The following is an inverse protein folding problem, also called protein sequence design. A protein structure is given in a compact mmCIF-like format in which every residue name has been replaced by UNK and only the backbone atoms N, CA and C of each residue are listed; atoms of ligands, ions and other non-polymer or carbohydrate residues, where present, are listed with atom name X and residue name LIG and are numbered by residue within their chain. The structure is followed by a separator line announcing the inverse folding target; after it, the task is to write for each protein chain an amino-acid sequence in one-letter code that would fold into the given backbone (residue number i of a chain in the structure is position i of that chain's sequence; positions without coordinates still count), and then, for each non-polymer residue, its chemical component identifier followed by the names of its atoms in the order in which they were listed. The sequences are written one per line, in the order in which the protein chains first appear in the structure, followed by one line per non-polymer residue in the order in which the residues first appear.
data_IF_206806393106
#
_entry.id   IF_206806393106
#
_cell.length_a   1.000
_cell.length_b   1.000
_cell.length_c   1.000
_cell.angle_alpha   90.00
_cell.angle_beta   90.00
_cell.angle_gamma   90.00
#
_symmetry.space_group_name_H-M   'P 1'
#
loop_
_entity.id
_entity.type
_entity.pdbx_description
1 polymer ?
#
# COMPACT_ATOMS: atom_id res chain seq x y z
N UNK A 1 12.66 2.18 10.27
CA UNK A 1 13.64 3.00 9.63
C UNK A 1 14.17 2.27 8.82
N UNK A 2 14.26 2.47 7.07
CA UNK A 2 15.01 1.71 6.19
C UNK A 2 16.74 2.12 6.62
N UNK A 3 17.28 3.47 7.75
CA UNK A 3 18.61 3.29 8.14
C UNK A 3 18.71 2.44 9.40
N UNK A 4 17.94 2.04 10.22
CA UNK A 4 18.20 1.19 11.41
C UNK A 4 18.49 -0.47 11.15
N UNK A 5 19.48 -1.02 12.00
CA UNK A 5 19.37 -2.30 11.62
C UNK A 5 18.46 -3.30 12.28
N UNK A 6 18.52 -4.46 11.88
CA UNK A 6 17.16 -4.99 11.71
C UNK A 6 16.78 -5.43 13.27
N UNK A 7 17.85 -5.48 14.43
CA UNK A 7 17.22 -5.48 15.82
C UNK A 7 17.10 -4.09 16.18
N UNK A 8 17.59 -3.10 15.26
CA UNK A 8 16.54 -2.06 16.17
C UNK A 8 15.22 -2.05 15.60
N UNK A 9 14.86 -1.89 14.40
CA UNK A 9 13.59 -2.09 13.77
C UNK A 9 12.83 -3.04 14.45
N UNK A 10 13.17 -4.49 14.91
CA UNK A 10 11.99 -5.26 15.48
C UNK A 10 12.16 -4.95 16.95
N UNK A 11 12.90 -4.45 17.69
CA UNK A 11 12.39 -3.68 18.41
C UNK A 11 11.55 -2.54 19.09
N UNK A 12 11.54 -1.74 17.66
CA UNK A 12 10.40 -0.84 17.36
C UNK A 12 8.99 -1.62 17.65
N UNK A 13 8.93 -2.24 16.54
CA UNK A 13 7.69 -3.56 16.28
C UNK A 13 6.95 -4.15 17.52
N UNK A 14 8.31 -4.65 18.76
CA UNK A 14 8.07 -5.28 19.65
C UNK A 14 7.31 -4.28 20.56
N UNK A 15 8.02 -2.63 20.53
CA UNK A 15 7.62 -1.34 21.23
C UNK A 15 5.78 -1.70 21.03
N UNK A 16 5.93 -0.98 19.85
CA UNK A 16 4.59 -0.80 18.98
C UNK A 16 3.45 -1.86 19.40
N UNK A 17 3.85 -3.06 18.93
CA UNK A 17 2.69 -4.25 19.52
C UNK A 17 2.60 -4.35 21.38
N UNK A 18 3.49 -4.04 21.99
CA UNK A 18 3.25 -3.54 23.77
C UNK A 18 2.32 -2.77 23.89
N UNK A 19 2.64 -1.93 23.22
CA UNK A 19 1.27 -0.55 23.85
C UNK A 19 0.15 -0.67 23.18
N UNK A 20 0.09 -1.17 21.70
CA UNK A 20 -1.03 -1.52 21.08
C UNK A 20 -1.73 -2.53 22.34
N UNK A 21 -1.11 -3.63 23.01
CA UNK A 21 -2.22 -4.11 23.62
C UNK A 21 -2.60 -3.58 25.03
N UNK A 22 -1.37 -2.86 25.61
CA UNK A 22 -1.59 -2.15 26.57
C UNK A 22 -2.85 -1.15 26.58
N UNK A 23 -2.60 -0.48 25.67
CA UNK A 23 -4.07 1.01 25.32
C UNK A 23 -5.12 0.50 24.90
N UNK A 24 -4.97 -0.89 23.69
CA UNK A 24 -5.85 -1.56 23.14
C UNK A 24 -6.37 -0.49 21.63
N UNK A 25 -5.48 -0.23 21.71
CA UNK A 25 -5.36 0.29 19.98
C UNK A 25 -4.65 -0.03 18.99
N UNK A 26 -5.43 -1.20 17.73
CA UNK A 26 -4.72 -1.34 17.11
C UNK A 26 -3.80 -0.58 15.80
N UNK A 27 -2.13 -1.06 15.96
CA UNK A 27 -1.35 -0.80 15.05
C UNK A 27 -0.89 -1.72 14.42
N UNK A 28 -0.98 -0.90 12.89
CA UNK A 28 -0.30 -1.42 11.88
C UNK A 28 0.66 -0.33 11.17
N UNK A 29 1.77 -1.07 10.58
CA UNK A 29 3.10 -0.18 9.86
C UNK A 29 2.83 -0.29 8.41
N UNK A 30 3.16 0.38 7.84
CA UNK A 30 2.90 1.10 6.42
C UNK A 30 3.96 0.83 5.12
N UNK A 31 4.38 -0.35 4.41
CA UNK A 31 4.76 -0.39 3.53
C UNK A 31 4.86 0.86 2.85
N UNK A 32 6.61 1.16 2.74
CA UNK A 32 6.75 2.26 2.23
C UNK A 32 8.27 2.43 2.51
N UNK A 33 8.85 3.00 0.80
CA UNK A 33 10.15 2.95 1.00
C UNK A 33 11.26 3.47 1.62
N UNK A 34 10.61 4.25 2.66
CA UNK A 34 11.49 5.33 3.50
C UNK A 34 11.46 4.25 5.03
N UNK A 35 10.95 3.57 4.74
CA UNK A 35 10.60 2.46 6.07
C UNK A 35 11.01 1.02 5.97
N UNK A 36 11.48 0.39 7.44
CA UNK A 36 12.23 -0.62 7.29
C UNK A 36 11.26 -1.99 6.76
N UNK A 37 9.87 -1.49 6.34
CA UNK A 37 9.17 -2.40 5.07
C UNK A 37 9.76 -1.60 3.70
N UNK A 38 10.10 -1.03 3.42
CA UNK A 38 10.78 -0.39 1.92
C UNK A 38 10.33 -1.52 0.73
N UNK A 39 10.56 -3.01 0.89
CA UNK A 39 10.44 -4.19 -0.04
C UNK A 39 9.70 -5.14 0.38
N UNK A 40 9.19 -5.89 -0.63
CA UNK A 40 8.38 -7.12 -0.17
C UNK A 40 9.18 -8.26 0.40
N UNK A 41 10.49 -8.81 -0.02
CA UNK A 41 11.26 -9.43 0.49
C UNK A 41 11.74 -8.79 1.77
N UNK A 42 12.24 -7.51 2.20
CA UNK A 42 12.07 -7.56 3.55
C UNK A 42 11.20 -7.36 4.53
N UNK A 43 10.11 -6.81 3.64
CA UNK A 43 8.76 -7.00 5.10
C UNK A 43 8.53 -8.14 5.52
N UNK A 44 8.55 -9.52 4.77
CA UNK A 44 8.56 -10.94 4.99
C UNK A 44 9.30 -11.26 6.18
N UNK A 45 10.81 -10.65 6.14
CA UNK A 45 11.63 -11.31 7.52
C UNK A 45 11.02 -10.63 8.60
N UNK A 46 10.38 -9.49 9.02
CA UNK A 46 9.96 -8.87 10.03
C UNK A 46 8.78 -9.78 10.11
N UNK A 47 7.85 -10.11 8.95
CA UNK A 47 6.65 -10.82 9.67
C UNK A 47 7.03 -12.29 9.86
N UNK A 48 8.05 -12.79 9.81
CA UNK A 48 8.66 -14.10 10.05
C UNK A 48 9.02 -14.53 11.50
N UNK A 49 9.67 -12.99 11.93
CA UNK A 49 10.46 -12.43 13.08
C UNK A 49 9.15 -12.47 13.99
N UNK A 50 8.05 -11.42 13.72
CA UNK A 50 7.13 -11.06 14.50
C UNK A 50 5.61 -11.36 14.02
N UNK A 51 4.91 -12.23 14.55
CA UNK A 51 4.02 -12.70 14.32
C UNK A 51 2.75 -11.78 14.71
N UNK A 52 2.88 -10.55 15.51
CA UNK A 52 1.86 -9.73 15.93
C UNK A 52 2.13 -8.52 14.63
N UNK A 53 3.21 -8.29 13.71
CA UNK A 53 3.39 -7.37 12.59
C UNK A 53 1.91 -7.51 11.99
N UNK A 54 1.01 -6.16 11.82
CA UNK A 54 0.49 -5.91 10.73
C UNK A 54 0.75 -4.99 10.27
N UNK A 55 0.06 -4.86 8.81
CA UNK A 55 0.57 -3.83 7.69
C UNK A 55 -1.10 -2.88 7.22
N UNK A 56 -0.35 -1.62 6.93
CA UNK A 56 -0.42 -0.73 6.20
C UNK A 56 -0.03 -1.01 5.03
N UNK A 57 -0.91 -1.31 3.90
CA UNK A 57 -0.50 -1.96 2.32
C UNK A 57 -0.55 -0.37 1.50
N UNK A 58 0.47 0.23 1.35
CA UNK A 58 1.18 1.01 -0.09
C UNK A 58 1.50 -0.17 -1.23
N UNK A 59 1.24 -0.36 -1.82
CA UNK A 59 2.10 -2.02 -2.50
C UNK A 59 2.53 -0.96 -3.49
N UNK A 60 2.31 0.51 -3.61
CA UNK A 60 3.03 1.35 -5.05
C UNK A 60 4.44 1.42 -4.72
N UNK A 61 4.95 1.43 -3.33
CA UNK A 61 6.04 1.79 -2.84
C UNK A 61 6.59 0.69 -2.74
N UNK A 62 6.48 -1.09 -3.12
CA UNK A 62 7.11 -2.20 -3.45
C UNK A 62 7.54 -2.29 -4.84
N UNK A 63 6.27 -1.62 -5.25
CA UNK A 63 6.90 -1.70 -7.54
C UNK A 63 7.73 -0.55 -7.62
N UNK A 64 7.87 0.52 -6.96
CA UNK A 64 9.15 1.36 -7.52
C UNK A 64 10.37 0.70 -7.24
N UNK A 65 10.61 0.35 -5.53
CA UNK A 65 11.63 -0.42 -5.19
C UNK A 65 11.77 -1.76 -5.78
N UNK A 66 11.17 -2.24 -6.53
CA UNK A 66 11.22 -3.51 -7.05
C UNK A 66 11.82 -3.17 -8.70
N UNK A 67 11.16 -2.25 -9.34
CA UNK A 67 11.00 -1.88 -10.53
C UNK A 67 10.36 -2.81 -11.44
N UNK A 68 9.38 -2.75 -10.61
CA UNK A 68 7.79 -4.44 -10.93
C UNK A 68 6.73 -4.13 -10.64
N UNK A 69 5.93 -4.19 -11.53
CA UNK A 69 4.60 -4.34 -11.17
C UNK A 69 4.50 -5.96 -9.60
N UNK A 70 5.32 -6.22 -9.45
CA UNK A 70 5.40 -7.77 -8.59
C UNK A 70 4.50 -8.96 -9.16
N UNK A 71 4.46 -9.02 -10.67
CA UNK A 71 3.96 -10.08 -11.32
C UNK A 71 4.46 -11.76 -11.00
N UNK A 72 6.09 -11.30 -10.99
CA UNK A 72 6.45 -12.68 -10.91
C UNK A 72 6.60 -12.81 -9.18
N UNK A 73 5.94 -12.39 -8.22
CA UNK A 73 6.12 -12.14 -6.69
C UNK A 73 4.61 -12.55 -6.20
N UNK A 74 3.73 -13.07 -6.95
CA UNK A 74 2.40 -13.48 -6.10
C UNK A 74 2.44 -14.04 -5.38
N UNK A 75 3.49 -15.36 -5.26
CA UNK A 75 3.28 -16.17 -3.75
C UNK A 75 3.77 -15.49 -2.34
N UNK A 76 4.67 -14.62 -2.62
CA UNK A 76 5.16 -14.04 -1.47
C UNK A 76 4.18 -12.89 -1.44
N UNK A 77 3.31 -12.07 -2.38
CA UNK A 77 2.32 -11.02 -1.98
C UNK A 77 1.75 -11.55 -1.45
N UNK A 78 0.78 -13.30 -1.36
CA UNK A 78 0.27 -13.87 -1.10
C UNK A 78 0.23 -14.00 0.60
N UNK A 79 1.76 -14.42 1.01
CA UNK A 79 1.60 -14.24 2.23
C UNK A 79 1.60 -13.37 2.86
N UNK A 80 2.13 -12.13 2.59
CA UNK A 80 2.49 -10.84 3.36
C UNK A 80 0.81 -10.35 3.34
N UNK A 81 0.14 -10.22 2.53
CA UNK A 81 -1.41 -10.07 2.23
C UNK A 81 -2.30 -10.30 3.36
N UNK A 82 -1.96 -11.59 3.83
CA UNK A 82 -2.34 -12.17 5.37
C UNK A 82 -2.50 -11.04 6.47
N UNK A 83 -1.50 -10.32 6.72
CA UNK A 83 -1.05 -9.26 7.39
C UNK A 83 -1.46 -8.06 7.69
N UNK A 84 -2.74 -7.74 6.26
CA UNK A 84 -2.80 -6.17 5.80
C UNK A 84 -4.21 -6.00 6.73
N UNK A 85 -4.05 -4.86 7.24
CA UNK A 85 -5.28 -4.59 8.17
C UNK A 85 -5.87 -3.76 7.68
N UNK A 86 -5.02 -2.45 6.45
CA UNK A 86 -5.45 -1.52 5.96
C UNK A 86 -5.07 -1.40 4.57
N UNK A 87 -5.61 -0.66 3.82
CA UNK A 87 -4.76 -0.91 2.24
C UNK A 87 -4.68 1.37 2.18
N UNK A 88 -3.91 1.78 1.79
CA UNK A 88 -3.93 3.09 1.07
C UNK A 88 -3.75 2.89 -0.38
N UNK A 89 -4.56 3.25 -1.15
CA UNK A 89 -4.86 2.77 -2.33
C UNK A 89 -4.71 3.78 -3.22
N UNK A 90 -3.46 3.69 -3.95
CA UNK A 90 -2.54 4.75 -4.61
C UNK A 90 -1.95 3.78 -5.69
N UNK A 91 -2.09 4.21 -7.05
CA UNK A 91 -2.26 4.01 -8.01
C UNK A 91 -0.01 4.26 -8.55
N UNK A 92 0.48 3.69 -8.27
CA UNK A 92 2.39 3.83 -9.07
C UNK A 92 2.74 2.56 -9.90
N UNK A 93 3.78 2.92 -10.36
CA UNK A 93 4.14 2.37 -11.19
C UNK A 93 6.02 1.99 -11.03
N UNK A 94 6.97 0.87 -12.21
CA UNK A 94 8.35 0.78 -12.00
C UNK A 94 9.06 1.90 -11.47
N UNK A 95 8.77 3.08 -11.78
CA UNK A 95 9.69 4.13 -11.67
C UNK A 95 8.94 5.02 -10.79
N UNK A 96 8.05 5.01 -10.39
CA UNK A 96 7.47 6.02 -9.29
C UNK A 96 6.41 5.55 -8.49
N UNK A 97 5.77 6.22 -7.23
CA UNK A 97 5.08 5.90 -6.23
C UNK A 97 3.53 6.14 -6.36
N UNK A 98 3.32 6.92 -7.39
CA UNK A 98 2.20 7.63 -8.13
C UNK A 98 2.26 7.98 -9.40
N UNK A 99 1.24 7.46 -10.27
CA UNK A 99 0.82 8.14 -11.94
C UNK A 99 0.42 9.35 -11.57
N UNK A 100 0.68 9.93 -12.72
CA UNK A 100 -0.31 11.80 -12.88
C UNK A 100 -1.78 11.46 -12.88
N UNK A 101 -2.12 10.38 -13.13
CA UNK A 101 -3.55 9.92 -13.28
C UNK A 101 -3.94 9.03 -13.72
N UNK A 102 -4.73 8.33 -12.46
CA UNK A 102 -5.09 6.72 -12.58
C UNK A 102 -6.06 6.49 -13.79
N UNK A 103 -6.66 7.50 -14.08
CA UNK A 103 -7.66 7.52 -15.61
C UNK A 103 -7.18 7.56 -16.85
N UNK A 104 -6.07 7.49 -17.31
CA UNK A 104 -5.30 8.03 -18.04
C UNK A 104 -4.92 6.53 -19.05
N UNK A 105 -5.10 6.03 -20.20
CA UNK A 105 -4.83 4.88 -20.64
C UNK A 105 -3.68 4.01 -20.71
N UNK A 106 -2.84 4.70 -20.44
CA UNK A 106 -1.47 4.05 -20.45
C UNK A 106 -0.72 3.56 -19.18
N UNK A 107 -1.97 3.98 -17.91
CA UNK A 107 -1.81 3.17 -16.61
C UNK A 107 -2.87 2.25 -16.52
N UNK A 108 -3.35 2.24 -17.53
CA UNK A 108 -4.24 0.69 -17.41
C UNK A 108 -3.62 -0.55 -16.87
N UNK A 109 -2.39 -0.98 -17.12
CA UNK A 109 -2.16 -1.93 -16.83
C UNK A 109 -1.35 -1.88 -15.46
N UNK A 110 -1.17 -1.02 -14.96
CA UNK A 110 -0.45 -0.43 -13.41
C UNK A 110 -2.04 -0.17 -12.23
N UNK A 111 -3.10 0.05 -12.84
CA UNK A 111 -4.43 0.12 -12.38
C UNK A 111 -5.17 -1.28 -11.96
N UNK A 112 -4.67 -1.84 -13.02
CA UNK A 112 -5.79 -3.83 -12.92
C UNK A 112 -4.60 -4.21 -12.03
N UNK A 113 -3.55 -3.98 -12.25
CA UNK A 113 -2.80 -4.77 -11.64
C UNK A 113 -2.99 -4.04 -10.00
N UNK A 114 -2.54 -3.18 -9.29
CA UNK A 114 -3.01 -2.60 -7.79
C UNK A 114 -4.84 -3.17 -7.40
N UNK A 115 -5.60 -2.91 -8.04
CA UNK A 115 -7.03 -3.51 -8.14
C UNK A 115 -7.28 -4.62 -7.68
N UNK A 116 -6.39 -5.86 -8.80
CA UNK A 116 -5.88 -7.24 -8.55
C UNK A 116 -5.29 -7.47 -6.62
N UNK A 117 -4.44 -6.53 -6.38
CA UNK A 117 -4.08 -7.25 -5.33
C UNK A 117 -4.91 -6.33 -3.89
N UNK A 118 -5.48 -5.45 -3.97
CA UNK A 118 -6.28 -4.52 -2.74
C UNK A 118 -7.42 -5.96 -2.97
N UNK A 119 -8.27 -5.73 -3.85
CA UNK A 119 -9.55 -6.85 -4.33
C UNK A 119 -9.07 -8.21 -3.51
N UNK A 120 -7.80 -8.79 -3.59
CA UNK A 120 -7.20 -10.48 -2.67
C UNK A 120 -7.07 -9.84 -1.51
N UNK A 121 -6.38 -8.52 -0.81
CA UNK A 121 -6.41 -8.41 0.26
C UNK A 121 -7.87 -8.19 0.94
N UNK A 122 -8.91 -7.47 0.16
CA UNK A 122 -10.25 -7.13 1.17
C UNK A 122 -10.89 -8.73 1.43
N UNK A 123 -10.51 -9.27 0.21
CA UNK A 123 -11.18 -10.88 0.23
C UNK A 123 -10.87 -11.84 1.20
N UNK A 124 -9.64 -11.72 1.59
CA UNK A 124 -8.81 -12.61 2.37
C UNK A 124 -9.46 -11.82 3.64
N UNK A 125 -9.76 -11.01 4.17
CA UNK A 125 -10.56 -10.20 5.63
C UNK A 125 -11.72 -10.70 5.55
N UNK A 126 -12.26 -10.27 4.62
CA UNK A 126 -13.93 -11.07 4.38
C UNK A 126 -13.92 -12.35 4.78
N UNK A 127 -13.62 -13.19 4.43
CA UNK A 127 -13.12 -14.95 4.55
C UNK A 127 -12.59 -14.95 6.29
N UNK A 128 -11.98 -13.60 6.54
CA UNK A 128 -11.74 -13.96 8.00
C UNK A 128 -12.73 -13.45 9.01
N UNK A 129 -13.96 -12.85 8.24
CA UNK A 129 -15.01 -11.76 9.41
C UNK A 129 -14.68 -10.73 9.66
N UNK A 130 -13.39 -10.21 8.91
CA UNK A 130 -13.12 -8.64 9.26
C UNK A 130 -13.18 -7.74 8.23
N UNK A 131 -13.64 -6.63 8.52
CA UNK A 131 -13.96 -5.03 7.91
C UNK A 131 -12.58 -4.89 7.50
N UNK A 132 -11.74 -4.81 6.41
CA UNK A 132 -11.60 -3.89 5.49
C UNK A 132 -11.14 -2.30 5.56
N UNK A 133 -9.73 -1.55 6.28
CA UNK A 133 -10.45 -0.36 5.71
C UNK A 133 -9.40 -0.04 4.46
N UNK A 134 -10.09 1.10 4.03
CA UNK A 134 -9.75 1.83 2.76
C UNK A 134 -9.02 3.07 2.50
N UNK A 135 -8.16 3.78 2.61
CA UNK A 135 -7.80 5.54 2.20
C UNK A 135 -7.18 5.42 0.83
N UNK A 136 -7.55 6.05 0.08
CA UNK A 136 -7.62 6.94 -1.11
C UNK A 136 -6.47 7.48 -1.07
N UNK A 137 -5.01 7.55 -1.56
CA UNK A 137 -3.89 8.36 -1.04
C UNK A 137 -2.87 9.27 -2.80
N UNK A 138 -4.00 9.20 -3.30
CA UNK A 138 -3.02 10.51 -4.01
C UNK A 138 -2.63 11.43 -3.28
N UNK A 139 -1.55 11.92 -3.73
CA UNK A 139 -0.88 13.24 -2.66
C UNK A 139 -0.30 14.22 -3.63
N UNK A 140 -0.69 15.09 -3.19
CA UNK A 140 -0.35 16.43 -4.02
C UNK A 140 0.84 16.49 -4.42
N UNK A 141 1.22 17.32 -5.04
CA UNK A 141 3.12 17.30 -5.57
C UNK A 141 3.80 17.74 -4.00
N UNK A 142 4.99 16.98 -4.35
CA UNK A 142 5.46 16.19 -5.66
C UNK A 142 5.38 14.79 -5.58
N UNK A 143 4.60 14.66 -4.75
CA UNK A 143 4.28 13.00 -5.76
C UNK A 143 3.14 13.29 -6.94
N UNK A 144 2.31 14.50 -7.11
CA UNK A 144 1.72 14.50 -8.13
C UNK A 144 2.82 15.04 -9.03
N UNK A 145 2.66 14.54 -10.52
CA UNK A 145 3.65 15.23 -11.36
C UNK A 145 3.07 17.18 -11.81
N UNK A 146 4.08 17.57 -11.95
CA UNK A 146 3.79 19.11 -12.11
C UNK A 146 4.56 19.09 -14.09
N UNK A 147 3.43 20.34 -14.47
CA UNK A 147 4.41 20.50 -15.63
C UNK A 147 5.89 21.66 -15.00
N UNK A 148 6.72 21.49 -15.84
CA UNK A 148 8.21 22.17 -15.82
C UNK A 148 7.74 23.82 -16.09
N UNK A 149 8.82 23.93 -15.02
CA UNK A 149 8.48 25.48 -15.26
C UNK A 149 7.38 26.60 -14.48
N UNK A 150 6.39 25.93 -14.62
CA UNK A 150 4.63 26.41 -14.11
C UNK A 150 4.79 26.01 -12.93
N UNK A 151 5.11 24.64 -12.68
CA UNK A 151 4.36 23.33 -11.10
C UNK A 151 3.40 23.54 -11.01
N UNK A 152 2.07 24.12 -12.51
CA UNK A 152 0.65 23.81 -12.80
C UNK A 152 0.99 21.79 -12.32
N UNK A 153 -0.12 21.42 -11.37
CA UNK A 153 -0.36 19.93 -11.54
C UNK A 153 -0.78 18.94 -12.87
N UNK A 154 -0.36 18.43 -13.12
CA UNK A 154 -0.76 17.78 -14.64
C UNK A 154 -2.22 16.64 -14.19
N UNK A 155 -3.00 16.92 -13.14
CA UNK A 155 -4.27 16.06 -12.53
C UNK A 155 -4.75 16.90 -11.83
N UNK A 156 -5.82 16.74 -11.02
CA UNK A 156 -6.92 17.05 -10.05
C UNK A 156 -6.33 15.76 -8.93
N UNK A 157 -5.32 15.79 -8.06
CA UNK A 157 -5.85 14.97 -6.90
C UNK A 157 -6.96 14.30 -6.33
N UNK A 158 -7.89 15.40 -5.71
CA UNK A 158 -9.14 14.62 -5.27
C UNK A 158 -9.95 13.86 -6.87
N UNK A 159 -10.04 14.46 -7.48
CA UNK A 159 -10.83 13.93 -8.46
C UNK A 159 -9.97 12.22 -8.69
N UNK A 160 -9.23 12.28 -8.88
CA UNK A 160 -7.79 11.10 -8.75
C UNK A 160 -8.30 9.83 -7.49
N UNK A 161 -8.16 10.93 -6.47
CA UNK A 161 -8.54 9.93 -4.89
C UNK A 161 -9.94 9.16 -5.35
N UNK A 162 -11.14 10.15 -5.50
CA UNK A 162 -12.67 9.95 -6.09
C UNK A 162 -13.08 8.60 -6.96
N UNK A 163 -12.24 8.59 -8.00
CA UNK A 163 -11.70 7.63 -8.85
C UNK A 163 -11.73 6.65 -8.84
N UNK A 164 -11.09 6.57 -7.55
CA UNK A 164 -10.02 5.08 -6.92
C UNK A 164 -11.26 4.40 -6.40
N UNK A 165 -11.83 5.26 -5.38
CA UNK A 165 -12.65 5.01 -4.19
C UNK A 165 -14.27 3.97 -5.14
N UNK A 166 -14.09 5.42 -5.97
CA UNK A 166 -15.96 4.57 -6.62
C UNK A 166 -15.56 3.58 -7.75
N UNK A 167 -13.94 3.22 -8.31
CA UNK A 167 -14.22 2.23 -8.78
C UNK A 167 -14.08 0.60 -7.88
N UNK A 168 -13.04 1.21 -6.52
CA UNK A 168 -13.13 -0.01 -6.00
C UNK A 168 -14.75 -0.45 -4.85
N UNK A 169 -15.40 0.68 -4.76
CA UNK A 169 -16.90 0.14 -4.63
C UNK A 169 -18.02 -0.33 -5.93
N UNK A 170 -17.76 -0.28 -6.75
CA UNK A 170 -17.83 -0.73 -8.33
C UNK A 170 -17.55 -2.64 -8.13
N UNK A 171 -16.17 -2.75 -7.89
CA UNK A 171 -15.56 -3.80 -8.61
C UNK A 171 -15.88 -4.74 -7.45
N UNK A 172 -15.76 -4.04 -5.91
CA UNK A 172 -16.40 -4.76 -4.90
C UNK A 172 -17.69 -5.02 -4.46
N UNK A 173 -18.83 -4.58 -5.52
CA UNK A 173 -20.31 -4.45 -5.14
C UNK A 173 -20.63 -3.62 -3.74
N UNK A 174 -20.38 -2.89 -3.55
CA UNK A 174 -20.02 -2.30 -2.02
C UNK A 174 -20.85 -0.87 -2.58
N UNK A 175 -22.11 -0.41 -3.82
CA UNK A 175 -23.24 0.19 -3.88
C UNK A 175 -24.03 -0.46 -3.73
N UNK A 176 -24.92 -0.66 -2.35
CA UNK A 176 -26.18 -0.96 -2.28
C UNK A 176 -27.32 0.37 -1.27
#
# INVERSE_FOLDING_TARGET
SDFFTTEQNLAFLQLANRLSKEYNIPVAHETHRGRFSYSLTETKKFLEADSDFQLTLDVSHWMVVHESLLQEQDLLLEEVLNRTQHIHARVGFEEGPQVNDPQAPEWKTALERHLSIWETSIEKRWKEGKVPTITTEFGPPTYLPTEPFTQKPLSDQWEANVFIMNTLKERMQLTK
#
